data_IF_076084298545
#
_entry.id   IF_076084298545
#
_cell.length_a   1.000
_cell.length_b   1.000
_cell.length_c   1.000
_cell.angle_alpha   90.00
_cell.angle_beta   90.00
_cell.angle_gamma   90.00
#
_symmetry.space_group_name_H-M   'P 1'
#
loop_
_entity.id
_entity.type
_entity.pdbx_description
1 polymer ?
#
# COMPACT_ATOMS: atom_id res chain seq x y z
N UNK A 1 15.40 -1.11 -6.34
CA UNK A 1 14.23 -1.48 -5.47
C UNK A 1 13.65 -2.50 -6.09
N UNK A 2 12.77 -3.40 -5.45
CA UNK A 2 11.34 -3.98 -6.01
C UNK A 2 9.91 -3.48 -5.60
N UNK A 3 9.50 -3.04 -6.15
CA UNK A 3 7.80 -2.11 -6.31
C UNK A 3 7.37 -3.45 -6.89
N UNK A 4 6.14 -3.71 -6.20
CA UNK A 4 5.26 -5.01 -6.46
C UNK A 4 3.51 -4.17 -6.57
N UNK A 5 2.73 -5.08 -7.17
CA UNK A 5 1.53 -4.46 -7.44
C UNK A 5 0.94 -4.45 -6.65
N UNK A 6 -0.05 -3.62 -6.30
CA UNK A 6 -1.26 -3.31 -4.79
C UNK A 6 -2.75 -4.78 -5.74
N UNK A 7 -2.66 -5.01 -6.13
CA UNK A 7 -3.81 -5.76 -7.20
C UNK A 7 -5.18 -5.42 -7.49
N UNK A 8 -6.27 -6.12 -7.70
CA UNK A 8 -7.56 -5.66 -7.45
C UNK A 8 -7.91 -4.80 -6.67
N UNK A 9 -9.47 -4.03 -7.37
CA UNK A 9 -10.06 -2.98 -5.79
C UNK A 9 -11.41 -4.29 -5.63
N UNK A 10 -11.62 -3.61 -4.55
CA UNK A 10 -12.83 -4.62 -3.46
C UNK A 10 -13.21 -3.81 -2.85
N UNK A 11 -14.27 -4.47 -1.54
CA UNK A 11 -14.82 -3.74 -0.24
C UNK A 11 -13.85 -3.26 0.78
N UNK A 12 -12.62 -4.40 0.57
CA UNK A 12 -11.88 -3.90 1.89
C UNK A 12 -10.18 -3.81 1.74
N UNK A 13 -10.34 -2.68 0.18
CA UNK A 13 -9.20 -2.53 0.01
C UNK A 13 -8.39 -1.64 0.76
N UNK A 14 -8.39 -0.61 2.00
CA UNK A 14 -8.09 -0.33 2.74
C UNK A 14 -6.73 -1.47 3.93
N UNK A 15 -7.79 -2.13 4.48
CA UNK A 15 -6.89 -3.42 5.13
C UNK A 15 -6.20 -4.31 4.31
N UNK A 16 -6.57 -4.24 3.15
CA UNK A 16 -5.50 -5.23 1.80
C UNK A 16 -4.19 -4.42 1.70
N UNK A 17 -4.22 -2.91 1.03
CA UNK A 17 -3.56 -2.06 1.18
C UNK A 17 -2.61 -1.85 2.34
N UNK A 18 -2.73 -2.09 3.45
CA UNK A 18 -1.90 -1.69 4.74
C UNK A 18 -1.23 -2.88 4.49
N UNK A 19 -2.18 -4.32 4.84
CA UNK A 19 -1.39 -5.28 5.08
C UNK A 19 -0.28 -5.87 4.28
N UNK A 20 -0.83 -5.51 2.71
CA UNK A 20 0.34 -5.88 1.54
C UNK A 20 1.66 -4.93 1.44
N UNK A 21 1.20 -3.55 1.73
CA UNK A 21 2.23 -2.74 1.87
C UNK A 21 3.40 -3.13 2.96
N UNK A 22 2.73 -3.61 4.04
CA UNK A 22 3.74 -4.19 5.23
C UNK A 22 4.23 -5.45 4.99
N UNK A 23 3.88 -6.55 4.54
CA UNK A 23 4.46 -7.55 3.83
C UNK A 23 5.18 -7.16 3.18
N UNK A 24 5.33 -6.36 2.26
CA UNK A 24 6.33 -5.97 0.96
C UNK A 24 7.51 -5.09 1.81
N UNK A 25 7.10 -3.93 2.23
CA UNK A 25 8.33 -4.16 2.86
C UNK A 25 9.17 -4.70 3.65
N UNK A 26 8.75 -5.50 4.34
CA UNK A 26 9.01 -6.21 5.11
C UNK A 26 10.42 -7.50 4.73
N UNK A 27 9.56 -7.91 3.44
CA UNK A 27 10.47 -8.73 2.28
C UNK A 27 11.74 -8.05 1.11
N UNK A 28 11.48 -6.54 1.92
CA UNK A 28 12.37 -5.68 1.54
C UNK A 28 12.29 -4.97 0.18
N UNK A 29 11.23 -5.24 -0.04
CA UNK A 29 9.98 -4.24 -1.14
C UNK A 29 10.28 -2.74 -1.14
N UNK A 30 10.49 -1.66 -2.00
CA UNK A 30 10.71 0.28 -1.83
C UNK A 30 9.46 0.61 -2.25
N UNK A 31 8.54 0.12 -3.00
CA UNK A 31 7.21 0.33 -3.10
C UNK A 31 5.77 -0.33 -3.06
N UNK A 32 4.64 0.20 -3.77
CA UNK A 32 3.80 -0.34 -3.93
C UNK A 32 2.85 0.22 -4.80
N UNK A 33 2.63 -0.21 -6.07
CA UNK A 33 1.77 -0.25 -7.35
C UNK A 33 0.34 0.09 -7.02
N UNK A 34 -0.53 0.85 -6.67
CA UNK A 34 -1.81 0.78 -6.02
C UNK A 34 -2.92 1.62 -7.26
N UNK A 35 -2.70 1.42 -8.72
CA UNK A 35 -4.12 2.20 -8.92
C UNK A 35 -5.14 2.09 -9.07
N UNK A 36 -6.19 0.55 -8.94
CA UNK A 36 -7.23 0.44 -9.16
C UNK A 36 -7.45 0.70 -7.93
N UNK A 37 -7.07 -0.17 -6.84
CA UNK A 37 -7.42 0.77 -5.62
C UNK A 37 -7.71 1.88 -5.27
N UNK A 38 -6.93 3.11 -5.44
CA UNK A 38 -6.47 4.49 -5.41
C UNK A 38 -7.36 5.05 -6.23
N UNK A 39 -8.12 4.69 -7.55
CA UNK A 39 -8.25 5.47 -8.41
C UNK A 39 -10.03 4.86 -8.79
N UNK A 40 -10.26 3.69 -8.31
CA UNK A 40 -11.47 3.33 -8.61
C UNK A 40 -12.33 3.51 -7.25
N UNK A 41 -12.42 4.85 -6.43
CA UNK A 41 -12.67 5.27 -5.05
C UNK A 41 -12.88 6.65 -5.40
N UNK A 42 -13.65 7.22 -4.37
CA UNK A 42 -14.09 8.98 -4.37
C UNK A 42 -12.86 9.76 -4.00
N UNK A 43 -11.76 10.67 -4.73
CA UNK A 43 -10.23 11.38 -4.75
C UNK A 43 -10.05 11.05 -3.18
N UNK A 44 -10.84 11.52 -2.09
CA UNK A 44 -10.51 11.42 -0.53
C UNK A 44 -9.96 10.38 -0.25
N UNK A 45 -11.20 9.52 -0.43
CA UNK A 45 -10.64 8.41 -0.18
C UNK A 45 -9.02 7.22 -0.98
N UNK A 46 -9.16 7.61 -2.33
CA UNK A 46 -8.13 7.13 -3.03
C UNK A 46 -6.60 7.81 -2.27
N UNK A 47 -6.77 9.40 -1.96
CA UNK A 47 -5.69 10.16 -1.19
C UNK A 47 -5.24 9.16 -0.30
N UNK A 48 -6.27 8.90 0.96
CA UNK A 48 -5.96 8.62 1.98
C UNK A 48 -5.57 6.92 1.95
N UNK A 49 -5.96 6.93 0.82
CA UNK A 49 -5.18 4.74 0.94
C UNK A 49 -3.76 5.01 0.34
N UNK A 50 -3.63 6.05 -0.72
CA UNK A 50 -2.05 6.07 -1.00
C UNK A 50 -1.38 6.96 0.48
N UNK A 51 -1.92 7.36 1.39
CA UNK A 51 -1.31 8.12 2.12
C UNK A 51 -1.14 6.87 3.26
N UNK A 52 -1.70 6.08 3.39
CA UNK A 52 -1.65 4.23 4.60
C UNK A 52 -0.60 3.44 3.88
N UNK A 53 -0.54 3.79 2.59
CA UNK A 53 0.67 3.01 1.89
C UNK A 53 2.30 3.61 2.52
N UNK A 54 1.90 4.61 1.68
CA UNK A 54 2.97 6.07 2.15
C UNK A 54 4.10 5.88 3.76
N UNK A 55 2.90 5.64 4.88
CA UNK A 55 2.99 5.98 6.28
C UNK A 55 3.78 4.59 6.61
N UNK A 56 3.29 3.44 6.31
CA UNK A 56 4.10 2.02 5.82
C UNK A 56 5.71 2.10 5.56
N UNK A 57 5.82 2.95 4.55
CA UNK A 57 7.31 2.49 3.79
C UNK A 57 8.30 4.06 4.94
N UNK A 58 7.74 4.80 5.77
CA UNK A 58 8.21 6.01 6.43
C UNK A 58 8.40 5.52 7.57
N UNK A 59 7.57 4.25 8.35
CA UNK A 59 7.89 3.76 9.73
C UNK A 59 8.49 2.80 9.88
N UNK A 60 10.03 3.36 10.39
CA UNK A 60 10.81 3.13 10.90
C UNK A 60 11.32 1.72 11.68
N UNK A 61 9.85 1.58 12.15
CA UNK A 61 9.75 0.15 13.33
C UNK A 61 9.40 -0.90 11.97
N UNK A 62 8.82 -0.82 11.06
CA UNK A 62 8.88 -1.74 9.74
C UNK A 62 10.16 -1.97 9.55
N UNK A 63 10.58 -2.42 9.52
CA UNK A 63 12.28 -3.32 9.52
C UNK A 63 12.43 -4.13 7.96
N UNK A 64 12.99 -4.32 7.20
CA UNK A 64 13.31 -5.84 6.47
C UNK A 64 13.16 -7.04 7.79
N UNK A 65 13.21 -8.38 7.70
CA UNK A 65 12.73 -9.16 8.58
C UNK A 65 13.63 -10.11 8.25
#
# INVERSE_FOLDING_TARGET
GLINSGGASGDNDFAEAAVTAVINKRAGGTGLISGRKAFQRPMAEGVKLLNTIQDVYLDKGISVA
#
